data_IF_230135836136
#
_entry.id   IF_230135836136
#
_cell.length_a   1.000
_cell.length_b   1.000
_cell.length_c   1.000
_cell.angle_alpha   90.00
_cell.angle_beta   90.00
_cell.angle_gamma   90.00
#
_symmetry.space_group_name_H-M   'P 1'
#
loop_
_entity.id
_entity.type
_entity.pdbx_description
1 polymer ?
#
# COMPACT_ATOMS: atom_id res chain seq x y z
N UNK A 1 6.38 34.72 -1.26
CA UNK A 1 6.95 33.35 -1.89
C UNK A 1 5.48 32.04 -2.59
N UNK A 2 5.49 32.35 -3.32
CA UNK A 2 3.97 31.48 -3.08
C UNK A 2 4.61 30.01 -3.75
N UNK A 3 4.03 29.06 -2.78
CA UNK A 3 4.41 27.81 -2.48
C UNK A 3 3.71 27.39 -3.94
N UNK A 4 4.21 26.77 -4.83
CA UNK A 4 3.73 26.01 -6.07
C UNK A 4 3.28 24.85 -5.52
N UNK A 5 1.95 24.28 -5.55
CA UNK A 5 1.46 23.07 -5.03
C UNK A 5 1.56 21.96 -6.39
N UNK A 6 2.85 21.20 -6.36
CA UNK A 6 2.75 20.20 -7.25
C UNK A 6 1.30 19.38 -7.80
N UNK A 7 0.51 19.43 -6.90
CA UNK A 7 -0.43 18.63 -7.03
C UNK A 7 -1.72 19.80 -7.72
N UNK A 8 -1.49 20.47 -7.72
CA UNK A 8 -2.40 21.30 -8.14
C UNK A 8 -2.09 21.78 -9.69
N UNK A 9 -3.20 21.23 -10.67
CA UNK A 9 -2.75 21.90 -12.07
C UNK A 9 -2.79 23.28 -12.38
N UNK A 10 -1.37 23.93 -13.13
CA UNK A 10 -1.88 25.33 -13.47
C UNK A 10 -3.05 25.31 -14.32
N UNK A 11 -3.43 26.93 -14.43
CA UNK A 11 -4.78 27.49 -15.29
C UNK A 11 -4.51 27.12 -16.67
N UNK A 12 -3.57 26.68 -17.28
CA UNK A 12 -2.88 26.26 -18.41
C UNK A 12 -3.39 24.61 -18.64
N UNK A 13 -3.56 23.51 -17.78
CA UNK A 13 -3.87 22.29 -17.57
C UNK A 13 -4.82 22.33 -18.98
N UNK A 14 -4.07 21.40 -19.87
CA UNK A 14 -5.25 20.87 -20.73
C UNK A 14 -5.47 19.17 -20.31
N UNK A 15 -6.46 18.79 -20.46
CA UNK A 15 -6.47 17.36 -19.75
C UNK A 15 -6.71 16.36 -21.23
N UNK A 16 -5.20 15.56 -20.86
CA UNK A 16 -5.06 14.94 -21.97
C UNK A 16 -6.37 13.46 -22.13
N UNK A 17 -7.03 13.67 -23.41
CA UNK A 17 -8.04 13.14 -23.45
C UNK A 17 -7.43 12.12 -25.00
N UNK A 18 -6.95 10.62 -24.49
CA UNK A 18 -6.65 9.50 -24.97
C UNK A 18 -7.78 8.83 -25.64
N UNK A 19 -8.04 8.17 -27.00
CA UNK A 19 -8.75 7.64 -27.73
C UNK A 19 -7.95 6.57 -28.29
N UNK A 20 -9.05 5.28 -28.08
CA UNK A 20 -8.70 4.53 -28.14
C UNK A 20 -9.39 2.89 -27.84
N UNK A 21 -9.18 1.98 -28.09
CA UNK A 21 -9.54 0.42 -27.83
C UNK A 21 -10.21 0.35 -26.25
N UNK A 22 -11.08 0.61 -25.39
CA UNK A 22 -11.60 0.35 -23.69
C UNK A 22 -10.85 -1.49 -24.04
N UNK A 23 -11.35 -2.29 -24.61
CA UNK A 23 -11.13 -3.82 -24.36
C UNK A 23 -9.91 -3.98 -25.46
N UNK A 24 -8.22 -3.82 -24.99
CA UNK A 24 -7.37 -4.18 -26.50
C UNK A 24 -8.07 -5.98 -26.96
N UNK A 25 -7.74 -5.96 -28.22
CA UNK A 25 -7.45 -7.30 -28.67
C UNK A 25 -6.41 -8.07 -28.41
N UNK A 26 -6.05 -9.23 -28.01
CA UNK A 26 -4.54 -9.76 -28.03
C UNK A 26 -4.59 -10.49 -29.33
N UNK A 27 -3.16 -10.32 -29.86
CA UNK A 27 -2.74 -10.67 -30.74
C UNK A 27 -2.76 -9.91 -31.82
N UNK A 28 -3.18 -8.61 -31.48
CA UNK A 28 -3.57 -7.22 -32.55
C UNK A 28 -2.40 -6.19 -32.19
N UNK A 29 -2.48 -5.45 -33.30
CA UNK A 29 -2.26 -4.23 -32.62
C UNK A 29 -3.14 -3.28 -32.32
N UNK A 30 -3.01 -2.40 -30.88
CA UNK A 30 -3.88 -1.62 -30.35
C UNK A 30 -3.38 -0.54 -30.50
N UNK A 31 -4.45 0.53 -30.96
CA UNK A 31 -3.73 1.73 -31.37
C UNK A 31 -4.51 3.19 -30.59
N UNK A 32 -3.63 3.28 -29.93
CA UNK A 32 -4.21 4.81 -28.73
C UNK A 32 -4.10 5.94 -29.51
N UNK A 33 -4.33 6.75 -29.95
CA UNK A 33 -4.32 8.07 -30.02
C UNK A 33 -4.28 8.98 -28.93
N UNK A 34 -3.18 10.14 -29.14
CA UNK A 34 -3.04 11.59 -28.41
C UNK A 34 -3.22 12.46 -28.80
N UNK A 35 -3.88 13.44 -28.72
CA UNK A 35 -4.23 14.07 -29.29
C UNK A 35 -2.35 15.64 -28.71
N UNK A 36 -1.92 16.06 -29.82
CA UNK A 36 -0.64 16.84 -29.42
C UNK A 36 -1.20 17.99 -28.83
N UNK A 37 -0.69 18.18 -27.48
CA UNK A 37 -0.77 19.21 -27.02
C UNK A 37 0.44 20.14 -27.06
N UNK A 38 0.24 21.28 -27.10
CA UNK A 38 0.92 22.92 -27.49
C UNK A 38 1.96 23.21 -26.59
N UNK A 39 3.21 23.31 -27.24
CA UNK A 39 4.45 23.30 -25.98
C UNK A 39 4.95 21.68 -25.14
N UNK A 40 3.87 20.74 -25.46
CA UNK A 40 4.71 19.44 -25.05
C UNK A 40 5.68 19.35 -25.94
N UNK A 41 7.34 18.92 -25.48
CA UNK A 41 8.44 18.05 -26.20
C UNK A 41 8.44 16.51 -25.93
N UNK A 42 7.79 16.09 -24.97
CA UNK A 42 8.00 14.77 -24.63
C UNK A 42 6.67 13.92 -24.00
N UNK A 43 6.14 13.17 -24.07
CA UNK A 43 4.96 11.95 -23.46
C UNK A 43 5.27 11.27 -22.53
N UNK A 44 5.72 10.86 -21.58
CA UNK A 44 5.32 9.07 -20.90
C UNK A 44 3.70 8.50 -21.24
N UNK A 45 3.90 7.66 -20.78
CA UNK A 45 3.08 6.58 -20.71
C UNK A 45 3.43 5.46 -19.85
N UNK A 46 2.65 4.69 -19.08
CA UNK A 46 1.86 3.60 -17.82
C UNK A 46 1.23 2.73 -18.54
N UNK A 47 1.47 1.66 -18.80
CA UNK A 47 0.57 0.41 -19.12
C UNK A 47 0.11 -0.62 -17.75
N UNK A 48 -0.64 -1.07 -17.48
CA UNK A 48 -0.75 -1.90 -16.46
C UNK A 48 -1.78 -3.13 -16.88
N UNK A 49 -1.50 -4.24 -16.54
CA UNK A 49 -2.46 -5.55 -16.24
C UNK A 49 -3.74 -5.06 -15.46
N UNK A 50 -4.87 -4.72 -15.19
CA UNK A 50 -5.60 -4.96 -14.36
C UNK A 50 -6.41 -6.02 -13.83
N UNK A 51 -5.57 -6.18 -12.36
CA UNK A 51 -5.72 -7.41 -11.81
C UNK A 51 -6.89 -7.95 -11.29
N UNK A 52 -7.14 -8.91 -10.48
CA UNK A 52 -8.14 -8.69 -9.54
C UNK A 52 -8.62 -7.86 -8.59
N UNK A 53 -9.55 -7.16 -8.47
CA UNK A 53 -10.47 -6.54 -7.62
C UNK A 53 -10.00 -6.35 -6.02
N UNK A 54 -9.95 -7.94 -5.75
CA UNK A 54 -10.07 -7.75 -4.36
C UNK A 54 -8.27 -8.47 -4.22
N UNK A 55 -7.53 -8.22 -3.64
CA UNK A 55 -6.54 -9.01 -2.86
C UNK A 55 -6.90 -9.20 -2.05
N UNK A 56 -6.67 -10.72 -1.47
CA UNK A 56 -6.83 -11.33 0.12
C UNK A 56 -5.73 -11.69 0.15
N UNK A 57 -4.98 -11.61 1.47
CA UNK A 57 -3.98 -12.21 1.62
C UNK A 57 -3.89 -12.66 3.12
N UNK A 58 -4.17 -14.16 3.66
CA UNK A 58 -3.97 -14.31 4.63
C UNK A 58 -2.81 -14.67 5.79
N UNK A 59 -1.47 -15.27 4.55
CA UNK A 59 -0.55 -15.19 4.94
C UNK A 59 -0.22 -17.10 4.14
N UNK A 60 -0.98 -17.76 3.67
CA UNK A 60 -1.60 -19.06 3.42
C UNK A 60 -0.69 -19.11 2.38
N UNK A 61 -0.31 -18.07 1.47
CA UNK A 61 0.94 -18.85 0.61
C UNK A 61 1.80 -18.00 0.58
N UNK A 62 2.15 -17.70 1.74
CA UNK A 62 3.64 -17.03 2.34
C UNK A 62 3.59 -15.61 2.01
N UNK A 63 5.14 -15.71 1.19
CA UNK A 63 5.12 -14.17 1.22
C UNK A 63 5.45 -13.83 -0.51
N UNK A 64 4.45 -14.24 -1.39
CA UNK A 64 4.25 -14.21 -2.30
C UNK A 64 3.28 -12.66 -2.68
N UNK A 65 3.13 -12.41 -1.81
CA UNK A 65 2.76 -11.21 -2.73
C UNK A 65 3.65 -9.85 -1.99
N UNK A 66 4.13 -10.13 -0.74
CA UNK A 66 4.76 -9.40 0.12
C UNK A 66 6.40 -9.49 -0.30
N UNK A 67 7.15 -8.06 -0.20
CA UNK A 67 8.97 -7.78 -0.17
C UNK A 67 8.89 -7.84 1.66
N UNK A 68 10.05 -8.45 2.06
CA UNK A 68 10.06 -8.51 3.45
C UNK A 68 11.24 -7.60 4.23
N UNK A 69 11.63 -7.00 4.68
CA UNK A 69 12.77 -6.37 5.51
C UNK A 69 11.85 -6.28 7.25
N UNK A 70 12.51 -7.40 7.54
CA UNK A 70 12.94 -7.56 8.95
C UNK A 70 13.95 -8.03 9.33
N UNK A 71 14.20 -8.33 10.91
CA UNK A 71 14.92 -9.23 11.30
C UNK A 71 15.01 -10.56 11.18
N UNK A 72 16.06 -11.75 11.05
CA UNK A 72 16.49 -12.65 10.49
C UNK A 72 15.78 -13.99 12.29
N UNK A 73 15.75 -13.33 12.90
CA UNK A 73 15.29 -13.74 14.55
C UNK A 73 14.24 -14.93 15.00
N UNK A 74 13.38 -14.66 13.89
CA UNK A 74 11.93 -14.99 14.24
C UNK A 74 11.12 -15.22 12.45
N UNK A 75 10.44 -16.06 12.64
CA UNK A 75 9.68 -16.28 11.55
C UNK A 75 8.34 -15.17 10.95
N UNK A 76 8.47 -14.61 9.79
CA UNK A 76 7.24 -13.53 9.87
C UNK A 76 5.94 -14.36 9.19
N UNK A 77 6.19 -15.63 9.00
CA UNK A 77 4.68 -16.55 8.73
C UNK A 77 4.73 -17.16 10.03
N UNK A 78 3.78 -17.30 10.84
CA UNK A 78 3.29 -18.33 11.65
C UNK A 78 2.13 -19.22 11.86
N UNK A 79 1.83 -19.48 13.14
CA UNK A 79 0.63 -21.14 12.72
C UNK A 79 0.34 -20.63 14.00
N UNK A 80 0.48 -20.13 15.17
CA UNK A 80 0.05 -20.25 16.67
C UNK A 80 -1.28 -18.99 16.44
N UNK A 81 -0.70 -18.16 16.88
CA UNK A 81 -1.68 -17.37 16.64
C UNK A 81 -1.88 -16.23 15.56
N UNK A 82 -3.29 -16.90 15.21
CA UNK A 82 -3.72 -16.64 13.77
C UNK A 82 -5.29 -16.25 13.92
N UNK A 83 -5.88 -15.12 13.11
CA UNK A 83 -7.43 -14.46 12.88
C UNK A 83 -8.41 -16.05 12.06
N UNK A 84 -7.78 -16.70 10.98
CA UNK A 84 -8.43 -16.94 10.23
C UNK A 84 -7.64 -18.02 9.32
N UNK A 85 -7.67 -19.04 9.39
CA UNK A 85 -6.75 -19.93 8.10
C UNK A 85 -5.86 -21.07 8.90
N UNK A 86 -4.62 -21.38 8.45
CA UNK A 86 -3.64 -21.33 9.44
C UNK A 86 -2.38 -21.04 9.38
N UNK A 87 -2.18 -19.94 8.85
CA UNK A 87 -1.31 -18.95 9.31
C UNK A 87 -1.82 -17.65 9.74
N UNK A 88 -0.33 -16.67 9.59
CA UNK A 88 -1.03 -15.25 9.51
C UNK A 88 0.70 -14.47 9.17
N UNK A 89 0.86 -13.32 9.19
CA UNK A 89 1.82 -12.71 9.01
C UNK A 89 2.57 -12.24 10.53
N UNK A 90 3.36 -12.17 11.02
CA UNK A 90 3.54 -11.80 12.18
C UNK A 90 5.17 -10.44 12.06
N UNK A 91 4.92 -9.54 12.59
CA UNK A 91 6.12 -8.74 12.80
C UNK A 91 6.18 -8.43 14.71
N UNK A 92 7.67 -8.47 14.69
CA UNK A 92 8.15 -8.33 16.20
C UNK A 92 9.25 -7.80 16.00
N UNK A 93 10.00 -7.14 17.54
CA UNK A 93 11.11 -6.77 17.47
C UNK A 93 11.81 -7.18 18.73
N UNK A 94 12.31 -8.80 17.93
CA UNK A 94 13.71 -8.94 18.71
C UNK A 94 14.79 -8.03 18.47
N UNK A 95 15.10 -7.35 17.59
CA UNK A 95 16.19 -6.52 17.48
C UNK A 95 15.59 -5.48 17.63
N UNK A 96 16.36 -3.74 17.87
CA UNK A 96 15.17 -2.76 17.57
C UNK A 96 15.28 -2.20 16.46
N UNK A 97 15.09 -2.47 15.07
CA UNK A 97 14.75 -2.08 13.47
C UNK A 97 13.47 -2.05 13.66
N UNK A 98 12.86 -1.23 12.20
CA UNK A 98 11.56 -1.28 11.54
C UNK A 98 11.22 -2.73 10.89
N UNK A 99 9.88 -3.20 10.98
CA UNK A 99 9.70 -4.40 10.47
C UNK A 99 8.53 -4.20 9.32
N UNK A 100 9.16 -4.24 8.45
CA UNK A 100 8.19 -3.88 7.40
C UNK A 100 7.71 -5.03 6.39
N UNK A 101 6.57 -5.36 6.09
CA UNK A 101 6.03 -5.75 4.66
C UNK A 101 5.74 -4.93 3.91
N UNK A 102 5.87 -5.19 2.82
CA UNK A 102 5.38 -4.30 1.41
C UNK A 102 4.67 -4.67 0.52
N UNK A 103 3.72 -4.31 -0.08
CA UNK A 103 2.80 -5.06 -1.25
C UNK A 103 3.48 -5.08 -2.54
N UNK A 104 4.38 -5.85 -3.41
CA UNK A 104 4.66 -6.07 -4.18
C UNK A 104 3.87 -5.18 -5.88
N UNK A 105 2.62 -5.48 -5.76
CA UNK A 105 1.62 -4.57 -6.57
C UNK A 105 1.27 -3.24 -5.96
N UNK A 106 0.97 -2.30 -7.10
CA UNK A 106 0.60 -1.11 -7.36
C UNK A 106 -1.14 -1.35 -7.25
N UNK A 107 -1.74 -0.67 -6.22
CA UNK A 107 -3.19 -0.30 -5.94
C UNK A 107 -3.53 0.49 -6.88
N UNK A 108 -4.71 0.80 -7.84
CA UNK A 108 -5.67 1.76 -8.49
C UNK A 108 -6.69 1.87 -7.26
N UNK A 109 -7.01 2.91 -6.88
CA UNK A 109 -7.87 3.40 -6.07
C UNK A 109 -8.78 4.00 -6.94
N UNK A 110 -10.07 3.28 -6.22
CA UNK A 110 -11.23 3.53 -6.71
C UNK A 110 -12.20 4.57 -5.44
N UNK A 111 -13.03 5.11 -5.81
CA UNK A 111 -13.88 6.30 -5.04
C UNK A 111 -14.52 5.41 -4.06
N UNK A 112 -14.87 3.71 -3.77
CA UNK A 112 -15.10 3.09 -2.75
C UNK A 112 -14.14 2.47 -2.36
N UNK A 113 -12.56 2.18 -2.42
CA UNK A 113 -11.87 1.15 -2.27
C UNK A 113 -12.00 1.20 -0.51
N UNK A 114 -11.76 0.13 -0.12
CA UNK A 114 -11.37 0.12 1.60
C UNK A 114 -10.42 -1.23 1.80
N UNK A 115 -9.21 -0.80 2.35
CA UNK A 115 -8.09 -1.51 2.95
C UNK A 115 -8.71 -1.76 3.84
N UNK A 116 -8.90 -3.14 4.11
CA UNK A 116 -9.47 -4.34 5.48
C UNK A 116 -8.41 -5.31 5.68
N UNK A 117 -7.92 -4.77 7.24
CA UNK A 117 -6.98 -5.93 7.70
C UNK A 117 -7.50 -6.64 9.04
N UNK A 118 -6.90 -7.75 9.40
CA UNK A 118 -7.26 -8.35 11.11
C UNK A 118 -5.66 -7.76 11.45
N UNK A 119 -6.05 -7.34 12.64
CA UNK A 119 -5.16 -7.33 13.70
C UNK A 119 -5.09 -7.54 15.05
N UNK A 120 -4.02 -7.92 15.88
CA UNK A 120 -3.62 -8.56 16.78
C UNK A 120 -2.32 -7.90 17.39
N UNK A 121 -1.95 -6.38 18.31
CA UNK A 121 -1.15 -6.11 18.30
C UNK A 121 -0.91 -6.87 20.02
N UNK A 122 0.19 -7.61 20.42
CA UNK A 122 0.74 -7.99 21.44
C UNK A 122 1.38 -7.45 22.51
N UNK A 123 1.72 -7.94 23.13
CA UNK A 123 3.11 -7.24 24.08
C UNK A 123 3.57 -5.97 23.82
N UNK A 124 3.74 -4.61 23.28
CA UNK A 124 4.62 -3.93 23.05
C UNK A 124 4.77 -2.67 23.83
N UNK A 125 5.72 -1.50 23.89
CA UNK A 125 5.93 -0.73 24.43
C UNK A 125 5.29 0.77 23.44
N UNK A 126 5.25 1.59 24.11
CA UNK A 126 4.59 3.21 23.71
C UNK A 126 5.46 3.43 22.05
N UNK A 127 7.17 3.30 22.41
CA UNK A 127 7.36 4.05 21.23
C UNK A 127 7.89 2.28 20.04
N UNK A 128 7.52 1.25 20.28
CA UNK A 128 6.60 0.61 19.51
C UNK A 128 5.57 0.48 18.85
N UNK A 129 5.60 1.14 17.22
CA UNK A 129 4.15 1.50 16.66
C UNK A 129 3.72 0.89 15.64
N UNK A 130 2.54 0.00 15.33
CA UNK A 130 1.87 -0.66 14.47
C UNK A 130 1.79 0.23 13.39
N UNK A 131 1.85 0.37 12.59
CA UNK A 131 1.73 1.30 11.51
C UNK A 131 1.35 0.54 9.62
N UNK A 132 0.14 1.10 9.40
CA UNK A 132 -0.32 1.06 7.89
C UNK A 132 0.14 2.35 7.02
N UNK A 133 0.55 2.35 6.10
CA UNK A 133 1.24 3.44 5.32
C UNK A 133 1.32 2.85 4.12
N UNK A 134 1.19 4.26 2.61
CA UNK A 134 0.86 4.22 1.81
C UNK A 134 2.26 4.99 0.89
N UNK A 135 1.89 4.57 -0.31
CA UNK A 135 3.29 5.47 -1.07
C UNK A 135 2.30 6.07 -2.44
N UNK A 136 2.88 7.32 -2.56
CA UNK A 136 1.98 7.93 -3.86
C UNK A 136 3.30 7.97 -5.13
N UNK A 137 4.49 8.07 -4.85
CA UNK A 137 5.66 7.98 -5.64
C UNK A 137 6.80 6.73 -5.36
N UNK A 138 6.15 5.59 -5.18
CA UNK A 138 6.51 4.07 -5.91
C UNK A 138 7.80 3.83 -4.69
N UNK A 139 7.05 3.96 -3.33
CA UNK A 139 7.69 3.94 -2.17
C UNK A 139 8.76 4.92 -1.84
N UNK A 140 9.14 5.86 -2.41
CA UNK A 140 10.32 7.21 -1.46
C UNK A 140 9.65 7.68 -0.58
N UNK A 141 8.50 7.73 -0.69
CA UNK A 141 7.63 8.40 0.92
C UNK A 141 6.46 7.55 1.41
N UNK A 142 6.20 8.23 2.19
CA UNK A 142 5.24 7.23 3.37
C UNK A 142 4.10 8.17 3.43
N UNK A 143 3.28 8.24 3.54
CA UNK A 143 1.68 8.50 4.48
C UNK A 143 1.71 7.62 5.16
N UNK A 144 0.96 7.92 6.86
CA UNK A 144 0.91 7.06 7.58
C UNK A 144 -1.07 7.21 7.49
N UNK A 145 -1.43 5.41 7.42
CA UNK A 145 -3.08 5.43 7.39
C UNK A 145 -3.56 5.20 8.47
N UNK A 146 -3.08 4.42 9.27
CA UNK A 146 -3.24 4.18 10.31
C UNK A 146 -1.96 3.66 11.74
N UNK A 147 -1.93 4.32 12.65
CA UNK A 147 -0.94 3.76 13.88
C UNK A 147 -1.83 3.52 14.99
N UNK A 148 -1.18 2.49 16.02
CA UNK A 148 -1.38 2.06 17.11
C UNK A 148 -0.07 1.80 17.70
N UNK A 149 0.38 2.90 18.87
CA UNK A 149 1.27 2.15 19.75
C UNK A 149 0.97 1.08 20.33
N UNK A 150 1.90 0.49 21.14
CA UNK A 150 1.94 -0.52 22.15
C UNK A 150 1.65 0.37 23.69
N UNK A 151 0.95 -0.42 24.92
CA UNK A 151 0.48 0.24 25.98
C UNK A 151 1.50 0.15 26.79
N UNK A 152 2.48 -0.73 26.71
CA UNK A 152 3.27 -1.32 27.31
C UNK A 152 2.65 -2.47 28.90
N UNK A 153 1.77 -3.19 28.05
CA UNK A 153 1.26 -4.33 28.65
C UNK A 153 0.73 -5.26 27.71
N UNK A 154 -0.07 -6.06 27.83
CA UNK A 154 -0.39 -7.31 27.04
C UNK A 154 -1.13 -7.32 25.36
N UNK A 155 -1.44 -6.11 25.44
CA UNK A 155 -2.16 -5.32 24.35
C UNK A 155 -3.37 -6.23 23.94
N UNK A 156 -3.58 -6.44 22.71
CA UNK A 156 -4.89 -7.17 22.43
C UNK A 156 -5.41 -8.43 22.81
N UNK A 157 -5.97 -9.24 23.45
CA UNK A 157 -6.06 -10.74 23.54
C UNK A 157 -6.98 -11.64 21.97
N UNK A 158 -7.48 -10.67 21.51
CA UNK A 158 -8.59 -10.91 19.90
C UNK A 158 -8.00 -10.19 18.55
N UNK A 159 -8.24 -10.98 17.29
CA UNK A 159 -7.70 -10.08 16.28
C UNK A 159 -9.37 -8.98 16.07
N UNK A 160 -8.84 -7.85 15.90
CA UNK A 160 -10.11 -7.14 15.37
C UNK A 160 -9.97 -6.51 14.12
N UNK A 161 -10.96 -6.16 13.33
CA UNK A 161 -10.80 -6.08 11.90
C UNK A 161 -10.53 -4.61 12.11
N UNK A 162 -9.91 -4.21 11.42
CA UNK A 162 -9.37 -2.54 11.26
C UNK A 162 -9.89 -2.49 9.60
N UNK A 163 -10.63 -0.84 8.99
CA UNK A 163 -11.27 -0.68 7.87
C UNK A 163 -10.70 0.74 7.55
N UNK A 164 -9.35 0.99 6.26
CA UNK A 164 -9.99 2.37 6.38
C UNK A 164 -10.18 2.41 4.77
N UNK A 165 -10.89 3.46 5.22
CA UNK A 165 -11.37 3.77 3.53
C UNK A 165 -10.24 4.92 2.75
N UNK A 166 -9.79 4.35 1.59
CA UNK A 166 -9.03 5.18 0.60
C UNK A 166 -9.79 6.17 -0.65
N UNK A 167 -11.14 6.61 0.38
CA UNK A 167 -11.37 7.21 -0.49
C UNK A 167 -11.00 9.18 -1.05
N UNK A 168 -10.21 9.16 -0.16
CA UNK A 168 -8.90 10.82 -0.63
C UNK A 168 -8.15 10.38 -1.55
N UNK A 169 -8.24 9.08 -1.63
CA UNK A 169 -6.80 8.53 -3.14
C UNK A 169 -7.22 8.16 -4.15
N UNK A 170 -8.84 8.06 -4.11
CA UNK A 170 -9.53 7.98 -5.24
C UNK A 170 -8.79 8.20 -6.90
N UNK A 171 -8.46 7.27 -7.81
CA UNK A 171 -8.01 7.90 -8.85
C UNK A 171 -6.37 7.96 -9.13
N UNK A 172 -5.55 7.50 -8.30
CA UNK A 172 -4.44 7.73 -7.51
C UNK A 172 -3.83 6.07 -8.04
N UNK A 173 -2.43 5.85 -8.18
CA UNK A 173 -1.85 4.42 -7.89
C UNK A 173 -1.10 4.53 -6.89
N UNK A 174 -1.10 3.09 -5.90
CA UNK A 174 -0.45 3.51 -4.55
C UNK A 174 0.37 2.50 -4.32
N UNK A 175 1.76 2.25 -3.64
CA UNK A 175 1.66 1.44 -2.84
C UNK A 175 1.35 1.47 -1.51
N UNK A 176 1.80 0.10 -0.67
CA UNK A 176 0.69 -0.14 0.79
C UNK A 176 1.76 -0.59 1.22
N UNK A 177 2.04 -0.37 2.30
CA UNK A 177 3.07 -1.43 3.63
C UNK A 177 2.39 -1.34 4.56
N UNK A 178 2.76 -2.45 5.59
CA UNK A 178 2.83 -2.42 7.05
C UNK A 178 4.01 -2.17 7.64
N UNK A 179 4.56 -1.23 8.62
CA UNK A 179 5.23 -1.11 9.40
C UNK A 179 5.18 -1.46 10.78
N UNK A 180 6.01 -2.04 11.38
CA UNK A 180 6.06 -1.87 12.82
C UNK A 180 7.10 -1.81 12.94
N UNK A 181 7.11 -0.15 13.97
CA UNK A 181 7.98 0.75 13.59
C UNK A 181 8.70 0.82 15.78
N UNK A 182 10.18 1.12 15.40
CA UNK A 182 10.66 1.50 16.69
C UNK A 182 11.48 2.93 16.77
N UNK A 183 10.69 3.75 18.01
CA UNK A 183 10.99 5.03 18.33
C UNK A 183 11.97 4.76 18.91
N UNK A 184 12.87 5.61 19.12
CA UNK A 184 14.27 5.69 20.36
C UNK A 184 13.49 7.42 20.64
N UNK A 185 13.45 7.56 22.20
CA UNK A 185 12.68 8.78 22.77
C UNK A 185 14.72 9.70 23.03
#
# INVERSE_FOLDING_TARGET
>A
MTVFDPQLPGSDYVPLNITGPAAPVIGQPNLYSIPQIVNVTKYQWRHAKVGPTNIFDGAEAGLVNFDVATSSSYDVIQQDVKARGKYAFHLAHPEPADQILTLKYQVIVCTNTVLSFQSRLGWATSNQIAKVQLSLDEGRTWITLYSQPGTGSAGELTFTTRSIPLTFYAGRTIHLRFNYSINYG
#
